data_IF_403081191602
#
_entry.id   IF_403081191602
#
_cell.length_a   1.000
_cell.length_b   1.000
_cell.length_c   1.000
_cell.angle_alpha   90.00
_cell.angle_beta   90.00
_cell.angle_gamma   90.00
#
_symmetry.space_group_name_H-M   'P 1'
#
loop_
_entity.id
_entity.type
_entity.pdbx_description
1 polymer ?
2 non-polymer ?
3 non-polymer ?
4 water ?
#
# COMPACT_ATOMS: atom_id res chain seq x y z
N UNK A 7 19.05 4.85 16.96
CA UNK A 7 20.12 5.76 16.52
C UNK A 7 20.12 5.94 15.00
N UNK A 8 19.96 4.87 14.18
CA UNK A 8 19.41 5.02 12.84
C UNK A 8 18.03 5.67 12.85
N UNK A 9 17.76 6.49 11.83
CA UNK A 9 16.51 7.22 11.77
C UNK A 9 15.45 6.40 11.04
N UNK A 10 15.87 5.45 10.20
CA UNK A 10 14.96 4.63 9.43
C UNK A 10 14.95 3.17 9.91
N UNK A 11 13.74 2.63 10.07
CA UNK A 11 13.56 1.22 10.39
C UNK A 11 13.31 0.39 9.13
N UNK A 12 13.60 -0.91 9.23
CA UNK A 12 13.37 -1.85 8.13
C UNK A 12 12.93 -3.21 8.68
N UNK A 13 11.83 -3.73 8.13
CA UNK A 13 11.36 -5.05 8.52
C UNK A 13 11.27 -5.95 7.28
N UNK A 14 11.92 -7.11 7.39
CA UNK A 14 11.92 -8.13 6.36
C UNK A 14 12.15 -9.47 7.04
N UNK A 15 11.38 -10.48 6.62
CA UNK A 15 11.49 -11.81 7.17
C UNK A 15 11.20 -12.85 6.09
N UNK A 16 12.15 -13.75 5.85
CA UNK A 16 12.07 -14.67 4.73
C UNK A 16 10.97 -15.72 4.90
N UNK A 17 10.35 -15.80 6.09
CA UNK A 17 9.18 -16.64 6.30
C UNK A 17 7.97 -16.21 5.49
N UNK A 18 7.90 -14.92 5.11
CA UNK A 18 6.84 -14.42 4.25
C UNK A 18 6.99 -14.92 2.82
N UNK A 19 8.12 -15.57 2.51
CA UNK A 19 8.32 -16.22 1.23
C UNK A 19 7.58 -17.55 1.11
N UNK A 20 7.15 -18.12 2.26
CA UNK A 20 6.55 -19.44 2.28
C UNK A 20 5.21 -19.51 1.55
N UNK A 21 4.50 -18.38 1.49
CA UNK A 21 3.26 -18.25 0.74
C UNK A 21 3.51 -18.45 -0.75
N UNK A 22 2.91 -19.49 -1.32
CA UNK A 22 3.13 -19.85 -2.70
C UNK A 22 1.89 -20.45 -3.35
N UNK A 23 1.92 -20.49 -4.69
CA UNK A 23 0.85 -21.05 -5.48
C UNK A 23 1.25 -22.47 -5.88
N UNK A 24 0.51 -23.45 -5.36
CA UNK A 24 0.84 -24.85 -5.54
C UNK A 24 0.74 -25.30 -6.99
N UNK A 25 -0.19 -24.70 -7.74
CA UNK A 25 -0.50 -25.15 -9.09
C UNK A 25 0.12 -24.27 -10.18
N UNK A 26 0.76 -23.18 -9.77
CA UNK A 26 1.54 -22.37 -10.69
C UNK A 26 2.68 -21.70 -9.93
N UNK A 27 3.85 -22.35 -9.95
CA UNK A 27 5.05 -21.83 -9.30
C UNK A 27 5.55 -20.52 -9.92
N UNK A 28 5.03 -20.17 -11.11
CA UNK A 28 5.40 -18.95 -11.80
C UNK A 28 4.33 -17.86 -11.75
N UNK A 29 3.40 -17.96 -10.79
CA UNK A 29 2.40 -16.92 -10.59
C UNK A 29 3.10 -15.61 -10.23
N UNK A 30 2.67 -14.44 -10.76
CA UNK A 30 3.45 -13.21 -10.62
C UNK A 30 3.68 -12.75 -9.19
N UNK A 31 2.75 -13.09 -8.27
CA UNK A 31 2.93 -12.80 -6.85
C UNK A 31 3.94 -13.79 -6.28
N UNK A 32 5.20 -13.60 -6.69
CA UNK A 32 6.27 -14.54 -6.41
C UNK A 32 6.87 -14.36 -5.02
N UNK A 33 7.31 -15.46 -4.37
CA UNK A 33 8.04 -15.35 -3.10
C UNK A 33 9.23 -14.39 -3.14
N UNK A 34 9.99 -14.43 -4.25
CA UNK A 34 11.21 -13.65 -4.35
C UNK A 34 10.99 -12.18 -4.67
N UNK A 35 9.73 -11.71 -4.60
CA UNK A 35 9.46 -10.29 -4.69
C UNK A 35 10.11 -9.56 -3.52
N UNK A 36 9.98 -10.13 -2.32
CA UNK A 36 10.49 -9.49 -1.11
C UNK A 36 11.99 -9.69 -0.94
N UNK A 37 12.49 -10.86 -1.35
CA UNK A 37 13.90 -11.18 -1.16
C UNK A 37 14.78 -10.42 -2.14
N UNK A 38 14.25 -10.17 -3.35
CA UNK A 38 14.93 -9.37 -4.35
C UNK A 38 15.02 -7.91 -3.91
N UNK A 39 13.93 -7.42 -3.30
CA UNK A 39 13.89 -6.06 -2.77
C UNK A 39 14.92 -5.93 -1.65
N UNK A 40 14.87 -6.89 -0.72
CA UNK A 40 15.80 -6.92 0.39
C UNK A 40 17.25 -7.01 -0.06
N UNK A 41 17.49 -7.91 -1.02
CA UNK A 41 18.80 -8.13 -1.61
C UNK A 41 19.35 -6.87 -2.27
N UNK A 42 18.45 -6.06 -2.84
CA UNK A 42 18.83 -4.82 -3.50
C UNK A 42 19.20 -3.75 -2.48
N UNK A 43 18.46 -3.72 -1.36
CA UNK A 43 18.80 -2.84 -0.24
C UNK A 43 20.22 -3.11 0.27
N UNK A 44 20.63 -4.38 0.26
CA UNK A 44 21.98 -4.78 0.62
C UNK A 44 23.02 -4.26 -0.37
N UNK A 45 22.75 -4.44 -1.67
CA UNK A 45 23.65 -3.99 -2.73
C UNK A 45 23.88 -2.48 -2.70
N UNK A 46 22.80 -1.72 -2.51
CA UNK A 46 22.86 -0.28 -2.44
C UNK A 46 23.23 0.22 -1.03
N UNK A 47 23.67 -0.70 -0.17
CA UNK A 47 24.29 -0.38 1.11
C UNK A 47 23.34 0.38 2.05
N UNK A 48 22.03 0.13 1.90
CA UNK A 48 21.03 0.78 2.72
C UNK A 48 20.74 -0.02 3.99
N UNK A 49 21.06 -1.31 3.96
CA UNK A 49 20.69 -2.24 5.02
C UNK A 49 21.50 -1.93 6.28
N UNK A 50 22.79 -1.63 6.09
CA UNK A 50 23.66 -1.17 7.17
C UNK A 50 23.18 0.12 7.82
N UNK A 51 22.43 0.94 7.06
CA UNK A 51 21.96 2.23 7.54
C UNK A 51 20.64 2.16 8.31
N UNK A 52 19.95 1.02 8.24
CA UNK A 52 18.64 0.89 8.85
C UNK A 52 18.69 0.11 10.16
N UNK A 53 17.85 0.52 11.12
CA UNK A 53 17.56 -0.28 12.30
C UNK A 53 16.64 -1.43 11.87
N UNK A 54 17.03 -2.66 12.20
CA UNK A 54 16.24 -3.82 11.82
C UNK A 54 15.12 -4.05 12.85
N UNK A 55 13.87 -3.97 12.37
CA UNK A 55 12.70 -4.20 13.18
C UNK A 55 12.27 -5.66 13.03
N UNK A 56 12.10 -6.41 14.13
CA UNK A 56 11.67 -7.81 14.03
C UNK A 56 10.24 -7.93 13.48
N UNK A 57 9.98 -9.01 12.75
CA UNK A 57 8.62 -9.35 12.35
C UNK A 57 7.94 -10.10 13.50
N UNK A 58 6.61 -10.02 13.55
CA UNK A 58 5.83 -10.83 14.47
C UNK A 58 4.48 -11.14 13.82
N UNK A 59 3.79 -12.13 14.39
CA UNK A 59 2.43 -12.44 13.98
C UNK A 59 1.50 -11.37 14.55
N UNK A 60 0.59 -10.86 13.71
CA UNK A 60 -0.57 -10.13 14.21
C UNK A 60 -1.44 -11.10 15.00
N UNK A 61 -2.00 -10.62 16.12
CA UNK A 61 -2.96 -11.41 16.89
C UNK A 61 -4.33 -11.36 16.23
N UNK A 62 -5.22 -12.26 16.64
CA UNK A 62 -6.57 -12.30 16.10
C UNK A 62 -7.37 -11.08 16.52
N UNK A 63 -7.11 -10.59 17.74
CA UNK A 63 -7.76 -9.38 18.25
C UNK A 63 -7.35 -8.16 17.43
N UNK A 64 -6.10 -8.16 16.94
CA UNK A 64 -5.61 -7.09 16.09
C UNK A 64 -6.24 -7.14 14.70
N UNK A 65 -6.44 -8.35 14.16
CA UNK A 65 -7.12 -8.53 12.89
C UNK A 65 -8.54 -8.00 12.95
N UNK A 66 -9.20 -8.23 14.11
CA UNK A 66 -10.57 -7.82 14.33
C UNK A 66 -10.78 -6.30 14.32
N UNK A 67 -9.68 -5.53 14.33
CA UNK A 67 -9.76 -4.09 14.15
C UNK A 67 -10.40 -3.68 12.83
N UNK A 68 -10.21 -4.51 11.80
CA UNK A 68 -10.76 -4.25 10.47
C UNK A 68 -11.64 -5.38 9.94
N UNK A 69 -11.30 -6.63 10.27
CA UNK A 69 -11.91 -7.79 9.63
C UNK A 69 -12.93 -8.50 10.51
N UNK A 70 -13.96 -9.07 9.86
CA UNK A 70 -14.98 -9.83 10.55
C UNK A 70 -14.41 -11.14 11.09
N UNK A 71 -15.05 -11.69 12.13
CA UNK A 71 -14.61 -12.93 12.72
C UNK A 71 -14.77 -14.10 11.74
N UNK A 72 -15.82 -14.04 10.92
CA UNK A 72 -16.05 -15.00 9.83
C UNK A 72 -14.86 -15.06 8.87
N UNK A 73 -14.47 -13.90 8.35
CA UNK A 73 -13.34 -13.81 7.44
C UNK A 73 -12.11 -14.43 8.07
N UNK A 74 -11.77 -13.96 9.27
CA UNK A 74 -10.62 -14.45 10.02
C UNK A 74 -10.65 -15.96 10.11
N UNK A 75 -11.80 -16.49 10.54
CA UNK A 75 -12.00 -17.92 10.73
C UNK A 75 -11.66 -18.76 9.52
N UNK A 76 -12.13 -18.32 8.35
CA UNK A 76 -11.94 -19.04 7.09
C UNK A 76 -10.47 -19.06 6.66
N UNK A 77 -9.81 -17.90 6.70
CA UNK A 77 -8.41 -17.82 6.27
C UNK A 77 -7.52 -18.62 7.23
N UNK A 78 -7.87 -18.64 8.51
CA UNK A 78 -7.15 -19.45 9.49
C UNK A 78 -7.32 -20.95 9.25
N UNK A 79 -8.53 -21.34 8.84
CA UNK A 79 -8.84 -22.75 8.57
C UNK A 79 -8.00 -23.32 7.43
N UNK A 80 -7.50 -22.44 6.54
CA UNK A 80 -6.70 -22.86 5.40
C UNK A 80 -5.43 -23.58 5.84
N UNK A 81 -4.94 -23.25 7.05
CA UNK A 81 -3.72 -23.83 7.58
C UNK A 81 -3.64 -25.35 7.50
N UNK A 82 -4.74 -26.03 7.79
CA UNK A 82 -4.76 -27.49 7.87
C UNK A 82 -5.61 -28.11 6.76
N UNK A 83 -5.58 -27.49 5.58
CA UNK A 83 -6.32 -27.98 4.43
C UNK A 83 -5.42 -28.80 3.50
N UNK A 84 -6.00 -29.85 2.90
CA UNK A 84 -5.34 -30.60 1.84
C UNK A 84 -5.31 -29.75 0.56
N UNK A 85 -4.43 -30.06 -0.41
CA UNK A 85 -4.33 -29.27 -1.63
C UNK A 85 -5.67 -29.05 -2.34
N UNK A 86 -6.43 -30.14 -2.50
CA UNK A 86 -7.76 -30.09 -3.10
C UNK A 86 -8.62 -29.00 -2.48
N UNK A 87 -8.63 -28.94 -1.14
CA UNK A 87 -9.45 -27.98 -0.41
C UNK A 87 -8.90 -26.55 -0.50
N UNK A 88 -7.56 -26.41 -0.46
CA UNK A 88 -6.94 -25.12 -0.73
C UNK A 88 -7.36 -24.59 -2.10
N UNK A 89 -7.31 -25.46 -3.11
CA UNK A 89 -7.73 -25.12 -4.46
C UNK A 89 -9.16 -24.60 -4.49
N UNK A 90 -10.07 -25.38 -3.88
CA UNK A 90 -11.48 -25.03 -3.83
C UNK A 90 -11.67 -23.67 -3.17
N UNK A 91 -11.15 -23.52 -1.95
CA UNK A 91 -11.34 -22.30 -1.18
C UNK A 91 -10.80 -21.11 -1.98
N UNK A 92 -9.58 -21.25 -2.51
CA UNK A 92 -8.96 -20.24 -3.34
C UNK A 92 -9.87 -19.70 -4.44
N UNK A 93 -10.54 -20.60 -5.16
CA UNK A 93 -11.41 -20.26 -6.28
C UNK A 93 -12.77 -19.69 -5.91
N UNK A 94 -13.04 -19.50 -4.62
CA UNK A 94 -14.22 -18.77 -4.18
C UNK A 94 -14.01 -17.26 -4.18
N UNK A 95 -12.76 -16.81 -4.34
CA UNK A 95 -12.43 -15.40 -4.38
C UNK A 95 -11.99 -14.97 -5.78
N UNK A 96 -11.86 -13.66 -6.00
CA UNK A 96 -11.30 -13.12 -7.22
C UNK A 96 -9.78 -12.96 -7.07
N UNK A 97 -9.03 -13.67 -7.92
CA UNK A 97 -7.57 -13.64 -7.93
C UNK A 97 -6.97 -13.98 -6.56
N UNK A 98 -7.15 -15.25 -6.14
CA UNK A 98 -6.56 -15.73 -4.90
C UNK A 98 -6.01 -17.15 -5.05
N UNK A 99 -4.77 -17.35 -4.59
CA UNK A 99 -4.23 -18.67 -4.36
C UNK A 99 -3.88 -18.80 -2.88
N UNK A 100 -3.93 -20.03 -2.35
CA UNK A 100 -3.67 -20.27 -0.94
C UNK A 100 -2.81 -21.52 -0.75
N UNK A 101 -1.82 -21.40 0.13
CA UNK A 101 -1.07 -22.54 0.65
C UNK A 101 -1.27 -22.63 2.16
N UNK A 102 -0.76 -23.70 2.76
CA UNK A 102 -0.84 -23.88 4.20
C UNK A 102 -0.06 -22.80 4.97
N UNK A 103 0.88 -22.14 4.29
CA UNK A 103 1.68 -21.10 4.91
C UNK A 103 1.10 -19.71 4.73
N UNK A 104 0.04 -19.58 3.90
CA UNK A 104 -0.52 -18.30 3.53
C UNK A 104 -0.93 -17.44 4.72
N UNK A 105 -1.63 -18.08 5.67
CA UNK A 105 -2.16 -17.40 6.84
C UNK A 105 -1.06 -16.86 7.74
N UNK A 106 -0.06 -17.70 8.03
CA UNK A 106 1.11 -17.28 8.78
C UNK A 106 1.77 -16.06 8.12
N UNK A 107 1.94 -16.12 6.80
CA UNK A 107 2.59 -15.05 6.06
C UNK A 107 1.79 -13.75 6.12
N UNK A 108 0.46 -13.86 6.05
CA UNK A 108 -0.41 -12.71 6.11
C UNK A 108 -0.40 -12.09 7.51
N UNK A 109 -0.38 -12.95 8.55
CA UNK A 109 -0.17 -12.50 9.92
C UNK A 109 1.16 -11.78 10.06
N UNK A 110 2.23 -12.38 9.51
CA UNK A 110 3.56 -11.81 9.59
C UNK A 110 3.64 -10.45 8.91
N UNK A 111 2.91 -10.30 7.81
CA UNK A 111 2.88 -9.05 7.05
C UNK A 111 2.33 -7.91 7.89
N UNK A 112 1.20 -8.19 8.56
CA UNK A 112 0.52 -7.20 9.38
C UNK A 112 1.31 -6.87 10.64
N UNK A 113 1.74 -7.91 11.37
CA UNK A 113 2.48 -7.75 12.60
C UNK A 113 3.80 -6.99 12.44
N UNK A 114 4.49 -7.26 11.33
CA UNK A 114 5.68 -6.51 10.95
C UNK A 114 5.41 -5.02 10.84
N UNK A 115 4.28 -4.68 10.21
CA UNK A 115 3.88 -3.29 10.04
C UNK A 115 3.42 -2.65 11.35
N UNK A 116 2.84 -3.46 12.25
CA UNK A 116 2.49 -3.00 13.58
C UNK A 116 3.74 -2.61 14.37
N UNK A 117 4.75 -3.50 14.35
CA UNK A 117 6.01 -3.23 15.01
C UNK A 117 6.68 -1.98 14.45
N UNK A 118 6.63 -1.84 13.12
CA UNK A 118 7.17 -0.66 12.45
C UNK A 118 6.45 0.61 12.88
N UNK A 119 5.11 0.57 12.90
CA UNK A 119 4.31 1.69 13.36
C UNK A 119 4.64 2.01 14.82
N UNK A 120 4.81 0.98 15.65
CA UNK A 120 5.11 1.20 17.05
C UNK A 120 6.51 1.81 17.22
N UNK A 121 7.47 1.37 16.39
CA UNK A 121 8.81 1.90 16.43
C UNK A 121 8.85 3.39 16.05
N UNK A 122 8.02 3.79 15.09
CA UNK A 122 7.88 5.19 14.72
C UNK A 122 7.22 5.98 15.84
N UNK A 123 6.08 5.49 16.34
CA UNK A 123 5.28 6.23 17.30
C UNK A 123 5.89 6.33 18.70
N UNK A 124 6.85 5.45 19.00
CA UNK A 124 7.59 5.50 20.26
C UNK A 124 8.94 6.21 20.12
N UNK A 125 9.23 6.74 18.94
CA UNK A 125 10.45 7.51 18.71
C UNK A 125 11.72 6.67 18.58
N UNK A 126 11.57 5.34 18.42
CA UNK A 126 12.70 4.47 18.20
C UNK A 126 13.33 4.81 16.85
N UNK A 127 12.48 4.91 15.83
CA UNK A 127 12.89 5.38 14.52
C UNK A 127 12.00 6.55 14.09
N UNK A 128 12.45 7.25 13.04
CA UNK A 128 11.69 8.35 12.47
C UNK A 128 10.66 7.82 11.49
N UNK A 129 11.11 6.91 10.61
CA UNK A 129 10.30 6.35 9.56
C UNK A 129 10.73 4.91 9.34
N UNK A 130 10.03 4.20 8.45
CA UNK A 130 10.30 2.79 8.24
C UNK A 130 9.80 2.30 6.88
N UNK A 131 10.30 1.12 6.49
CA UNK A 131 9.91 0.47 5.26
C UNK A 131 9.63 -0.99 5.57
N UNK A 132 8.51 -1.50 5.04
CA UNK A 132 8.08 -2.86 5.30
C UNK A 132 8.09 -3.65 4.00
N UNK A 133 9.03 -4.59 3.90
CA UNK A 133 9.15 -5.45 2.73
C UNK A 133 8.34 -6.71 3.05
N UNK A 134 7.04 -6.65 2.76
CA UNK A 134 6.10 -7.69 3.17
C UNK A 134 5.34 -8.26 1.96
N UNK A 135 4.94 -9.53 2.10
CA UNK A 135 3.95 -10.16 1.24
C UNK A 135 3.23 -11.19 2.10
N UNK A 136 1.98 -11.62 1.78
CA UNK A 136 1.23 -11.10 0.64
C UNK A 136 0.70 -9.67 0.82
N UNK A 137 0.25 -9.00 -0.27
CA UNK A 137 -0.28 -7.65 -0.17
C UNK A 137 -1.60 -7.57 0.62
N UNK A 138 -2.13 -6.35 0.75
CA UNK A 138 -3.25 -6.11 1.65
C UNK A 138 -4.44 -5.31 1.14
N UNK A 139 -4.22 -4.31 0.27
CA UNK A 139 -5.21 -3.25 0.09
C UNK A 139 -6.54 -3.64 -0.55
N UNK A 140 -6.58 -4.79 -1.23
CA UNK A 140 -7.83 -5.27 -1.82
C UNK A 140 -8.69 -6.03 -0.80
N UNK A 141 -8.11 -6.40 0.34
CA UNK A 141 -8.81 -7.16 1.36
C UNK A 141 -9.90 -6.33 2.03
N UNK A 142 -11.15 -6.80 1.91
CA UNK A 142 -12.30 -6.20 2.54
C UNK A 142 -12.46 -6.66 3.99
N UNK A 143 -13.40 -6.02 4.70
CA UNK A 143 -13.86 -6.49 5.99
C UNK A 143 -14.17 -7.98 5.98
N UNK A 144 -14.93 -8.42 4.95
CA UNK A 144 -15.48 -9.76 4.90
C UNK A 144 -14.80 -10.77 3.98
N UNK A 145 -13.90 -10.30 3.10
CA UNK A 145 -13.42 -11.15 2.03
C UNK A 145 -11.98 -10.83 1.59
N UNK A 146 -11.30 -11.87 1.11
CA UNK A 146 -10.02 -11.71 0.44
C UNK A 146 -10.28 -11.43 -1.04
N UNK A 147 -9.26 -10.86 -1.70
CA UNK A 147 -9.37 -10.41 -3.08
C UNK A 147 -8.00 -9.93 -3.58
N UNK A 148 -7.71 -10.19 -4.85
CA UNK A 148 -6.55 -9.62 -5.53
C UNK A 148 -5.22 -9.85 -4.82
N UNK A 149 -4.97 -11.13 -4.47
CA UNK A 149 -3.75 -11.58 -3.81
C UNK A 149 -3.65 -11.14 -2.35
N UNK A 150 -4.71 -10.50 -1.83
CA UNK A 150 -4.71 -9.90 -0.50
C UNK A 150 -5.62 -10.70 0.41
N UNK A 151 -5.17 -10.93 1.66
CA UNK A 151 -5.93 -11.68 2.65
C UNK A 151 -6.48 -10.78 3.74
N UNK A 152 -5.59 -9.98 4.35
CA UNK A 152 -5.98 -8.98 5.33
C UNK A 152 -5.39 -7.64 4.88
N UNK A 153 -6.03 -6.54 5.31
CA UNK A 153 -5.66 -5.22 4.86
C UNK A 153 -4.59 -4.62 5.78
N UNK A 154 -3.34 -5.07 5.56
CA UNK A 154 -2.21 -4.65 6.36
C UNK A 154 -2.23 -3.16 6.68
N UNK A 155 -2.34 -2.33 5.64
CA UNK A 155 -2.29 -0.89 5.79
C UNK A 155 -3.45 -0.37 6.65
N UNK A 156 -4.66 -0.86 6.37
CA UNK A 156 -5.84 -0.48 7.16
C UNK A 156 -5.69 -0.91 8.62
N UNK A 157 -5.17 -2.12 8.83
CA UNK A 157 -4.95 -2.65 10.17
C UNK A 157 -3.89 -1.85 10.92
N UNK A 158 -2.79 -1.53 10.24
CA UNK A 158 -1.71 -0.74 10.83
C UNK A 158 -2.21 0.63 11.27
N UNK A 159 -3.09 1.25 10.46
CA UNK A 159 -3.68 2.53 10.79
C UNK A 159 -4.51 2.47 12.08
N UNK A 160 -5.29 1.40 12.22
CA UNK A 160 -6.09 1.17 13.43
C UNK A 160 -5.23 0.81 14.63
N UNK A 161 -4.22 -0.04 14.41
CA UNK A 161 -3.25 -0.37 15.44
C UNK A 161 -2.62 0.90 16.01
N UNK A 162 -2.19 1.80 15.11
CA UNK A 162 -1.57 3.05 15.50
C UNK A 162 -2.49 3.86 16.40
N UNK A 163 -3.76 3.98 16.01
CA UNK A 163 -4.74 4.71 16.78
C UNK A 163 -4.89 4.11 18.18
N UNK A 164 -4.91 2.77 18.25
CA UNK A 164 -5.16 2.08 19.49
C UNK A 164 -4.03 2.14 20.51
N UNK A 165 -2.79 2.37 20.04
CA UNK A 165 -1.65 2.53 20.95
C UNK A 165 -1.32 4.00 21.21
N UNK A 166 -2.00 4.91 20.50
CA UNK A 166 -1.90 6.33 20.78
C UNK A 166 -3.27 6.83 21.24
N UNK A 167 -3.98 7.51 20.33
CA UNK A 167 -5.35 7.93 20.59
C UNK A 167 -6.20 7.62 19.37
N UNK A 168 -7.50 7.40 19.60
CA UNK A 168 -8.42 6.96 18.54
C UNK A 168 -8.57 7.98 17.43
N UNK A 169 -8.34 9.26 17.74
CA UNK A 169 -8.47 10.34 16.78
C UNK A 169 -7.17 10.70 16.07
N UNK A 170 -6.12 9.91 16.30
CA UNK A 170 -4.85 10.10 15.62
C UNK A 170 -5.08 10.16 14.12
N UNK A 171 -4.73 11.30 13.51
CA UNK A 171 -4.92 11.51 12.09
C UNK A 171 -3.90 10.69 11.29
N UNK A 172 -4.40 9.67 10.59
CA UNK A 172 -3.56 8.82 9.76
C UNK A 172 -3.89 9.06 8.29
N UNK A 173 -2.85 9.33 7.49
CA UNK A 173 -2.98 9.39 6.04
C UNK A 173 -2.50 8.08 5.42
N UNK A 174 -3.29 7.56 4.47
CA UNK A 174 -2.87 6.42 3.66
C UNK A 174 -2.80 6.85 2.20
N UNK A 175 -1.59 6.87 1.65
CA UNK A 175 -1.38 7.13 0.24
C UNK A 175 -1.14 5.79 -0.45
N UNK A 176 -1.98 5.49 -1.46
CA UNK A 176 -1.93 4.21 -2.15
C UNK A 176 -1.58 4.46 -3.61
N UNK A 177 -0.32 4.20 -3.97
CA UNK A 177 0.14 4.44 -5.33
C UNK A 177 0.38 3.17 -6.13
N UNK A 178 -0.01 2.02 -5.54
CA UNK A 178 -0.22 0.83 -6.32
C UNK A 178 -1.12 1.20 -7.49
N UNK A 179 -0.93 0.55 -8.64
CA UNK A 179 -1.62 0.93 -9.87
C UNK A 179 -3.10 0.53 -9.82
N UNK A 180 -3.44 -0.37 -8.87
CA UNK A 180 -4.81 -0.79 -8.65
C UNK A 180 -5.44 0.04 -7.52
N UNK A 181 -6.76 0.22 -7.60
CA UNK A 181 -7.50 0.86 -6.54
C UNK A 181 -7.56 -0.06 -5.33
N UNK A 182 -7.22 0.47 -4.15
CA UNK A 182 -7.31 -0.28 -2.90
C UNK A 182 -8.74 -0.28 -2.36
N UNK A 183 -9.62 -1.04 -3.02
CA UNK A 183 -11.03 -1.07 -2.69
C UNK A 183 -11.29 -1.40 -1.21
N UNK A 184 -10.51 -2.34 -0.67
CA UNK A 184 -10.69 -2.78 0.71
C UNK A 184 -10.41 -1.63 1.68
N UNK A 185 -9.32 -0.91 1.43
CA UNK A 185 -8.95 0.24 2.24
C UNK A 185 -10.01 1.34 2.15
N UNK A 186 -10.53 1.59 0.94
CA UNK A 186 -11.56 2.59 0.73
C UNK A 186 -12.80 2.28 1.57
N UNK A 187 -13.26 1.03 1.53
CA UNK A 187 -14.49 0.63 2.20
C UNK A 187 -14.38 0.65 3.72
N UNK A 188 -13.25 0.17 4.25
CA UNK A 188 -13.02 0.15 5.68
C UNK A 188 -13.12 1.54 6.30
N UNK A 189 -12.50 2.53 5.65
CA UNK A 189 -12.47 3.89 6.17
C UNK A 189 -13.44 4.85 5.49
N UNK A 190 -14.44 4.31 4.80
CA UNK A 190 -15.32 5.10 3.96
C UNK A 190 -16.16 6.11 4.76
N UNK A 191 -16.36 5.84 6.05
CA UNK A 191 -17.11 6.71 6.93
C UNK A 191 -16.26 7.29 8.06
N UNK A 192 -14.94 7.36 7.82
CA UNK A 192 -14.01 7.78 8.84
C UNK A 192 -13.35 9.09 8.44
N UNK A 193 -13.38 10.07 9.35
CA UNK A 193 -12.70 11.34 9.16
C UNK A 193 -11.34 11.38 9.88
N UNK A 194 -10.99 10.30 10.58
CA UNK A 194 -9.71 10.20 11.26
C UNK A 194 -8.64 9.55 10.38
N UNK A 195 -9.06 8.84 9.33
CA UNK A 195 -8.15 8.24 8.38
C UNK A 195 -8.45 8.78 6.98
N UNK A 196 -7.46 9.39 6.35
CA UNK A 196 -7.60 9.94 5.01
C UNK A 196 -7.03 8.96 3.99
N UNK A 197 -7.90 8.45 3.10
CA UNK A 197 -7.47 7.53 2.06
C UNK A 197 -7.32 8.28 0.73
N UNK A 198 -6.12 8.20 0.14
CA UNK A 198 -5.87 8.78 -1.17
C UNK A 198 -5.25 7.71 -2.07
N UNK A 199 -5.95 7.39 -3.17
CA UNK A 199 -5.50 6.37 -4.10
C UNK A 199 -5.35 6.92 -5.52
N UNK A 200 -4.20 6.65 -6.13
CA UNK A 200 -4.01 6.81 -7.56
C UNK A 200 -3.99 5.41 -8.18
N UNK A 201 -4.73 5.23 -9.27
CA UNK A 201 -4.87 3.92 -9.87
C UNK A 201 -5.33 4.03 -11.33
N UNK A 202 -4.93 3.04 -12.13
CA UNK A 202 -5.47 2.87 -13.46
C UNK A 202 -6.93 2.41 -13.33
N UNK A 203 -7.82 3.04 -14.10
CA UNK A 203 -9.25 2.83 -13.98
C UNK A 203 -9.86 2.35 -15.30
N UNK A 204 -9.62 3.12 -16.37
CA UNK A 204 -10.12 2.78 -17.70
C UNK A 204 -11.63 2.55 -17.67
N UNK A 205 -12.36 3.48 -17.04
CA UNK A 205 -13.80 3.36 -16.87
C UNK A 205 -14.26 2.01 -16.36
N UNK A 206 -13.52 1.46 -15.38
CA UNK A 206 -13.89 0.21 -14.73
C UNK A 206 -13.50 -1.05 -15.48
N UNK A 207 -12.67 -0.91 -16.53
CA UNK A 207 -12.18 -2.04 -17.29
C UNK A 207 -10.90 -2.62 -16.68
N UNK A 208 -10.28 -1.87 -15.76
CA UNK A 208 -9.10 -2.33 -15.04
C UNK A 208 -9.49 -2.83 -13.65
N UNK A 209 -8.90 -3.94 -13.23
CA UNK A 209 -9.17 -4.54 -11.93
C UNK A 209 -9.00 -3.51 -10.81
N UNK A 210 -9.85 -3.49 -9.76
CA UNK A 210 -10.88 -4.51 -9.53
C UNK A 210 -12.23 -4.29 -10.22
N UNK A 211 -12.25 -3.48 -11.29
CA UNK A 211 -13.38 -3.43 -12.20
C UNK A 211 -14.67 -2.93 -11.56
N UNK A 212 -14.60 -1.80 -10.85
CA UNK A 212 -15.75 -1.24 -10.15
C UNK A 212 -15.75 0.29 -10.23
N UNK A 213 -16.96 0.87 -10.23
CA UNK A 213 -17.14 2.31 -10.21
C UNK A 213 -16.79 2.93 -8.86
N UNK A 214 -16.61 2.07 -7.84
CA UNK A 214 -16.08 2.48 -6.55
C UNK A 214 -14.78 3.28 -6.65
N UNK A 215 -13.95 2.96 -7.63
CA UNK A 215 -12.65 3.59 -7.79
C UNK A 215 -12.69 4.96 -8.49
N UNK A 216 -13.88 5.43 -8.87
CA UNK A 216 -13.99 6.66 -9.64
C UNK A 216 -13.91 7.88 -8.72
N UNK A 217 -13.53 9.01 -9.31
CA UNK A 217 -13.27 10.25 -8.58
C UNK A 217 -14.44 10.75 -7.75
N UNK A 218 -15.67 10.33 -8.10
CA UNK A 218 -16.86 10.82 -7.42
C UNK A 218 -17.22 10.08 -6.13
N UNK A 219 -16.48 9.02 -5.80
CA UNK A 219 -16.64 8.37 -4.50
C UNK A 219 -15.74 9.09 -3.52
N UNK A 220 -16.35 9.91 -2.66
CA UNK A 220 -15.63 10.88 -1.84
C UNK A 220 -15.75 10.58 -0.34
N UNK A 221 -16.24 9.38 -0.01
CA UNK A 221 -16.55 9.03 1.37
C UNK A 221 -18.02 9.27 1.70
N UNK A 222 -18.44 8.74 2.86
CA UNK A 222 -19.84 8.79 3.28
C UNK A 222 -19.96 9.35 4.71
N UNK A 223 -21.05 10.08 4.95
CA UNK A 223 -21.30 10.66 6.27
C UNK A 223 -20.17 11.56 6.75
N UNK A 224 -19.63 11.22 7.94
CA UNK A 224 -18.48 11.90 8.52
C UNK A 224 -17.26 11.83 7.60
N UNK A 225 -17.16 10.73 6.85
CA UNK A 225 -16.05 10.51 5.94
C UNK A 225 -16.10 11.25 4.60
N UNK A 226 -17.12 12.09 4.40
CA UNK A 226 -17.23 12.87 3.18
C UNK A 226 -16.03 13.79 3.02
N UNK A 227 -15.26 13.58 1.94
CA UNK A 227 -14.05 14.32 1.67
C UNK A 227 -12.77 13.62 2.11
N UNK A 228 -12.91 12.48 2.80
CA UNK A 228 -11.78 11.76 3.37
C UNK A 228 -11.43 10.51 2.57
N UNK A 229 -12.03 10.39 1.38
CA UNK A 229 -11.66 9.38 0.41
C UNK A 229 -11.37 10.09 -0.90
N UNK A 230 -10.14 9.98 -1.40
CA UNK A 230 -9.74 10.66 -2.61
C UNK A 230 -9.24 9.67 -3.65
N UNK A 231 -10.05 9.48 -4.71
CA UNK A 231 -9.70 8.62 -5.83
C UNK A 231 -9.21 9.45 -7.01
N UNK A 232 -8.05 9.07 -7.55
CA UNK A 232 -7.49 9.70 -8.73
C UNK A 232 -7.36 8.63 -9.81
N UNK A 233 -8.42 8.40 -10.63
CA UNK A 233 -8.39 7.39 -11.67
C UNK A 233 -7.75 7.86 -12.98
N UNK A 234 -6.92 7.01 -13.58
CA UNK A 234 -6.31 7.29 -14.87
C UNK A 234 -7.06 6.56 -15.99
N UNK A 235 -7.24 7.25 -17.12
CA UNK A 235 -7.90 6.70 -18.29
C UNK A 235 -7.12 6.97 -19.57
N UNK A 236 -7.04 5.96 -20.44
CA UNK A 236 -6.53 6.12 -21.80
C UNK A 236 -5.15 6.78 -21.91
N UNK A 237 -4.21 6.31 -21.11
CA UNK A 237 -2.86 6.86 -21.11
C UNK A 237 -1.84 5.96 -20.41
N UNK A 238 -0.65 5.85 -21.01
CA UNK A 238 0.49 5.21 -20.39
C UNK A 238 1.13 6.21 -19.43
N UNK A 239 0.63 6.24 -18.19
CA UNK A 239 0.99 7.26 -17.23
C UNK A 239 2.38 6.98 -16.66
N UNK A 240 3.10 8.06 -16.33
CA UNK A 240 4.46 7.95 -15.82
C UNK A 240 4.76 9.04 -14.77
N UNK A 241 6.02 9.47 -14.73
CA UNK A 241 6.49 10.39 -13.71
C UNK A 241 5.80 11.75 -13.79
N UNK A 242 5.68 12.37 -14.98
CA UNK A 242 5.03 13.68 -15.08
C UNK A 242 3.61 13.68 -14.53
N UNK A 243 2.91 12.57 -14.77
CA UNK A 243 1.51 12.41 -14.40
C UNK A 243 1.35 12.30 -12.89
N UNK A 244 2.22 11.51 -12.27
CA UNK A 244 2.17 11.30 -10.82
C UNK A 244 2.73 12.50 -10.07
N UNK A 245 3.76 13.15 -10.63
CA UNK A 245 4.29 14.38 -10.05
C UNK A 245 3.23 15.48 -10.06
N UNK A 246 2.48 15.57 -11.17
CA UNK A 246 1.42 16.56 -11.29
C UNK A 246 0.25 16.28 -10.33
N UNK A 247 -0.16 15.01 -10.23
CA UNK A 247 -1.19 14.63 -9.27
C UNK A 247 -0.76 14.99 -7.84
N UNK A 248 0.53 14.80 -7.54
CA UNK A 248 1.06 15.15 -6.23
C UNK A 248 1.02 16.66 -5.97
N UNK A 249 1.49 17.44 -6.94
CA UNK A 249 1.53 18.88 -6.80
C UNK A 249 0.14 19.49 -6.67
N UNK A 250 -0.78 19.06 -7.54
CA UNK A 250 -2.09 19.66 -7.63
C UNK A 250 -3.11 19.10 -6.63
N UNK A 251 -2.97 17.81 -6.29
CA UNK A 251 -3.99 17.12 -5.53
C UNK A 251 -3.50 16.56 -4.19
N UNK A 252 -2.55 15.63 -4.25
CA UNK A 252 -2.19 14.81 -3.10
C UNK A 252 -1.60 15.64 -1.97
N UNK A 253 -0.57 16.43 -2.30
CA UNK A 253 0.17 17.17 -1.30
C UNK A 253 -0.66 18.31 -0.72
N UNK A 254 -1.38 19.11 -1.54
CA UNK A 254 -2.32 20.10 -1.01
C UNK A 254 -3.32 19.54 0.01
N UNK A 255 -3.96 18.41 -0.34
CA UNK A 255 -4.93 17.79 0.54
C UNK A 255 -4.27 17.27 1.81
N UNK A 256 -3.13 16.59 1.65
CA UNK A 256 -2.40 16.01 2.77
C UNK A 256 -1.93 17.07 3.76
N UNK A 257 -1.41 18.19 3.25
CA UNK A 257 -0.98 19.29 4.08
C UNK A 257 -2.15 19.82 4.92
N UNK A 258 -3.31 19.99 4.28
CA UNK A 258 -4.49 20.49 4.95
C UNK A 258 -4.99 19.50 5.99
N UNK A 259 -4.93 18.21 5.67
CA UNK A 259 -5.28 17.17 6.62
C UNK A 259 -4.34 17.18 7.82
N UNK A 260 -3.07 17.49 7.57
CA UNK A 260 -2.05 17.58 8.61
C UNK A 260 -1.96 16.29 9.41
N UNK A 261 -1.59 15.15 8.79
CA UNK A 261 -1.57 13.86 9.47
C UNK A 261 -0.48 13.75 10.54
N UNK A 262 -0.70 12.88 11.52
CA UNK A 262 0.30 12.59 12.53
C UNK A 262 1.13 11.37 12.14
N UNK A 263 0.60 10.57 11.21
CA UNK A 263 1.31 9.43 10.66
C UNK A 263 0.90 9.19 9.22
N UNK A 264 1.90 8.97 8.34
CA UNK A 264 1.68 8.66 6.94
C UNK A 264 1.99 7.20 6.65
N UNK A 265 1.00 6.48 6.10
CA UNK A 265 1.14 5.11 5.64
C UNK A 265 1.08 5.09 4.12
N UNK A 266 2.07 4.47 3.48
CA UNK A 266 2.06 4.32 2.04
C UNK A 266 1.74 2.88 1.66
N UNK A 267 0.65 2.68 0.93
CA UNK A 267 0.39 1.44 0.26
C UNK A 267 1.23 1.46 -1.01
N UNK A 268 2.47 0.97 -0.87
CA UNK A 268 3.49 1.12 -1.88
C UNK A 268 3.59 -0.12 -2.77
N UNK A 269 2.58 -0.30 -3.63
CA UNK A 269 2.70 -1.17 -4.78
C UNK A 269 3.58 -0.49 -5.83
N UNK A 270 4.47 -1.25 -6.47
CA UNK A 270 5.32 -0.72 -7.52
C UNK A 270 4.96 -1.34 -8.86
N UNK A 271 3.66 -1.51 -9.11
CA UNK A 271 3.20 -2.06 -10.38
C UNK A 271 2.76 -0.99 -11.36
N UNK A 272 2.90 0.29 -10.98
CA UNK A 272 2.88 1.38 -11.94
C UNK A 272 4.27 1.66 -12.53
N UNK A 273 5.27 0.87 -12.13
CA UNK A 273 6.64 1.05 -12.62
C UNK A 273 6.77 0.62 -14.08
N UNK A 274 7.73 1.21 -14.80
CA UNK A 274 8.01 0.78 -16.16
C UNK A 274 8.48 -0.67 -16.10
N UNK A 275 8.01 -1.48 -17.05
CA UNK A 275 8.35 -2.89 -17.11
C UNK A 275 7.39 -3.82 -16.38
N UNK A 276 6.39 -3.27 -15.68
CA UNK A 276 5.46 -4.09 -14.94
C UNK A 276 4.40 -4.67 -15.88
N UNK A 277 4.28 -6.02 -15.95
CA UNK A 277 3.37 -6.66 -16.90
C UNK A 277 1.89 -6.39 -16.66
N UNK A 278 1.49 -6.23 -15.39
CA UNK A 278 0.10 -6.05 -15.03
C UNK A 278 -0.40 -4.61 -15.16
N UNK A 279 0.48 -3.64 -14.86
CA UNK A 279 0.11 -2.24 -14.84
C UNK A 279 0.19 -1.55 -16.19
N UNK A 280 1.31 -1.76 -16.89
CA UNK A 280 1.53 -1.16 -18.20
C UNK A 280 1.75 0.35 -18.14
N UNK A 281 2.19 0.85 -16.99
CA UNK A 281 2.58 2.25 -16.84
C UNK A 281 4.10 2.35 -16.81
N UNK A 282 4.63 3.56 -16.63
CA UNK A 282 6.05 3.79 -16.82
C UNK A 282 6.66 4.78 -15.83
N UNK A 283 6.24 4.68 -14.57
CA UNK A 283 6.85 5.42 -13.48
C UNK A 283 8.24 4.84 -13.22
N UNK A 284 9.21 5.72 -12.97
CA UNK A 284 10.60 5.32 -12.83
C UNK A 284 10.94 5.21 -11.35
N UNK A 285 12.05 4.54 -10.97
CA UNK A 285 12.49 4.52 -9.58
C UNK A 285 12.76 5.93 -9.02
N UNK A 286 13.30 6.80 -9.87
CA UNK A 286 13.54 8.19 -9.51
C UNK A 286 12.21 8.93 -9.28
N UNK A 287 11.21 8.60 -10.08
CA UNK A 287 9.86 9.10 -9.87
C UNK A 287 9.38 8.77 -8.46
N UNK A 288 9.47 7.49 -8.10
CA UNK A 288 9.05 7.01 -6.79
C UNK A 288 9.82 7.69 -5.66
N UNK A 289 11.10 7.97 -5.89
CA UNK A 289 11.92 8.67 -4.93
C UNK A 289 11.33 10.05 -4.64
N UNK A 290 11.03 10.79 -5.71
CA UNK A 290 10.48 12.12 -5.58
C UNK A 290 9.11 12.14 -4.90
N UNK A 291 8.32 11.05 -5.06
CA UNK A 291 7.05 10.93 -4.36
C UNK A 291 7.27 10.72 -2.87
N UNK A 292 8.20 9.82 -2.51
CA UNK A 292 8.57 9.60 -1.13
C UNK A 292 9.07 10.88 -0.49
N UNK A 293 10.02 11.53 -1.16
CA UNK A 293 10.59 12.78 -0.71
C UNK A 293 9.50 13.79 -0.33
N UNK A 294 8.51 13.95 -1.21
CA UNK A 294 7.42 14.90 -0.98
C UNK A 294 6.60 14.53 0.25
N UNK A 295 6.23 13.25 0.37
CA UNK A 295 5.48 12.76 1.51
C UNK A 295 6.21 12.98 2.83
N UNK A 296 7.55 13.01 2.79
CA UNK A 296 8.34 13.20 4.00
C UNK A 296 8.22 14.60 4.58
N UNK A 297 7.68 15.55 3.81
CA UNK A 297 7.32 16.86 4.34
C UNK A 297 6.11 16.81 5.26
N UNK A 298 5.42 15.66 5.29
CA UNK A 298 4.27 15.44 6.17
C UNK A 298 4.66 14.71 7.46
N UNK A 299 3.90 14.97 8.53
CA UNK A 299 4.01 14.22 9.78
C UNK A 299 5.42 14.20 10.35
N UNK A 300 6.14 15.31 10.24
CA UNK A 300 7.52 15.40 10.69
C UNK A 300 8.40 14.27 10.14
N UNK A 301 8.08 13.81 8.92
CA UNK A 301 8.83 12.74 8.29
C UNK A 301 8.47 11.34 8.75
N UNK A 302 7.36 11.19 9.48
CA UNK A 302 6.94 9.90 10.01
C UNK A 302 6.09 9.17 8.97
N UNK A 303 6.81 8.42 8.13
CA UNK A 303 6.25 7.74 6.97
C UNK A 303 6.56 6.26 7.11
N UNK A 304 5.57 5.42 6.82
CA UNK A 304 5.77 3.97 6.81
C UNK A 304 5.41 3.46 5.42
N UNK A 305 6.42 2.94 4.72
CA UNK A 305 6.26 2.40 3.39
C UNK A 305 5.93 0.91 3.48
N UNK A 306 4.80 0.51 2.91
CA UNK A 306 4.36 -0.88 2.96
C UNK A 306 4.21 -1.43 1.55
N UNK A 307 4.99 -2.48 1.24
CA UNK A 307 4.90 -3.12 -0.06
C UNK A 307 3.50 -3.69 -0.30
N UNK A 308 2.94 -3.37 -1.48
CA UNK A 308 1.68 -3.91 -1.93
C UNK A 308 1.97 -4.75 -3.18
N UNK A 309 1.53 -4.28 -4.36
CA UNK A 309 1.79 -4.97 -5.62
C UNK A 309 3.16 -4.63 -6.20
N UNK A 310 3.34 -4.94 -7.50
CA UNK A 310 4.61 -4.78 -8.19
C UNK A 310 5.22 -6.14 -8.54
N UNK A 311 5.40 -6.39 -9.84
CA UNK A 311 5.70 -7.73 -10.34
C UNK A 311 6.89 -7.85 -11.29
N UNK A 312 7.51 -6.72 -11.66
CA UNK A 312 8.82 -6.76 -12.29
C UNK A 312 9.87 -6.66 -11.19
N UNK A 313 10.58 -7.77 -10.97
CA UNK A 313 11.51 -7.90 -9.85
C UNK A 313 12.58 -6.81 -9.84
N UNK A 314 13.09 -6.46 -11.03
CA UNK A 314 14.07 -5.40 -11.15
C UNK A 314 13.46 -4.05 -10.82
N UNK A 315 12.28 -3.75 -11.39
CA UNK A 315 11.64 -2.46 -11.18
C UNK A 315 11.23 -2.23 -9.73
N UNK A 316 10.69 -3.26 -9.07
CA UNK A 316 10.24 -3.13 -7.69
C UNK A 316 11.42 -3.04 -6.71
N UNK A 317 12.48 -3.79 -7.01
CA UNK A 317 13.69 -3.78 -6.19
C UNK A 317 14.36 -2.41 -6.23
N UNK A 318 14.46 -1.84 -7.44
CA UNK A 318 15.06 -0.53 -7.62
C UNK A 318 14.17 0.56 -7.01
N UNK A 319 12.88 0.54 -7.38
CA UNK A 319 11.95 1.55 -6.91
C UNK A 319 11.85 1.67 -5.39
N UNK A 320 11.73 0.53 -4.71
CA UNK A 320 11.51 0.55 -3.27
C UNK A 320 12.80 0.93 -2.52
N UNK A 321 13.94 0.47 -3.03
CA UNK A 321 15.24 0.87 -2.48
C UNK A 321 15.44 2.38 -2.53
N UNK A 322 14.95 3.02 -3.60
CA UNK A 322 15.06 4.46 -3.74
C UNK A 322 14.19 5.16 -2.69
N UNK A 323 13.00 4.62 -2.44
CA UNK A 323 12.13 5.18 -1.42
C UNK A 323 12.82 5.15 -0.06
N UNK A 324 13.40 4.00 0.29
CA UNK A 324 14.16 3.87 1.52
C UNK A 324 15.28 4.91 1.61
N UNK A 325 15.97 5.14 0.48
CA UNK A 325 17.02 6.14 0.44
C UNK A 325 16.49 7.53 0.82
N UNK A 326 15.31 7.88 0.30
CA UNK A 326 14.69 9.16 0.61
C UNK A 326 14.37 9.21 2.11
N UNK A 327 13.73 8.15 2.62
CA UNK A 327 13.45 8.02 4.04
C UNK A 327 14.69 8.22 4.90
N UNK A 328 15.82 7.70 4.43
CA UNK A 328 17.09 7.85 5.13
C UNK A 328 17.64 9.28 5.08
N UNK A 329 17.03 10.13 4.24
CA UNK A 329 17.34 11.54 4.18
C UNK A 329 18.29 11.93 3.05
N UNK A 330 18.36 11.10 2.01
CA UNK A 330 19.24 11.36 0.88
C UNK A 330 18.59 12.31 -0.12
N UNK A 331 19.43 13.06 -0.85
CA UNK A 331 18.97 13.95 -1.91
C UNK A 331 18.26 13.18 -3.01
N UNK A 332 17.13 13.68 -3.55
CA UNK A 332 16.47 13.03 -4.67
C UNK A 332 17.31 13.07 -5.94
N UNK A 333 17.31 11.99 -6.76
CA UNK A 333 17.95 12.03 -8.07
C UNK A 333 17.14 12.89 -9.04
N UNK A 334 17.83 13.61 -9.92
CA UNK A 334 17.20 14.65 -10.73
C UNK A 334 16.02 14.14 -11.56
N UNK A 335 15.01 15.00 -11.70
CA UNK A 335 13.86 14.73 -12.55
C UNK A 335 13.31 13.30 -12.36
N UNK A 339 9.10 16.19 -18.98
CA UNK A 339 8.18 15.81 -20.05
C UNK A 339 6.80 16.40 -19.81
N UNK A 340 6.21 17.16 -20.77
CA UNK A 340 4.88 17.72 -20.60
C UNK A 340 3.82 16.67 -20.30
N UNK A 341 2.81 17.08 -19.53
CA UNK A 341 1.78 16.17 -19.05
C UNK A 341 0.89 15.68 -20.18
N UNK A 342 0.51 14.39 -20.13
CA UNK A 342 -0.48 13.83 -21.03
C UNK A 342 -1.85 14.44 -20.75
N UNK A 343 -2.63 14.64 -21.82
CA UNK A 343 -3.92 15.32 -21.77
C UNK A 343 -4.90 14.63 -20.82
N UNK A 344 -5.06 13.31 -21.01
CA UNK A 344 -6.01 12.53 -20.23
C UNK A 344 -5.71 12.56 -18.73
N UNK A 345 -4.42 12.70 -18.39
CA UNK A 345 -4.02 12.88 -17.00
C UNK A 345 -4.51 14.23 -16.44
N UNK A 346 -4.43 15.28 -17.26
CA UNK A 346 -4.96 16.59 -16.89
C UNK A 346 -6.49 16.56 -16.73
N UNK A 347 -7.15 15.79 -17.60
CA UNK A 347 -8.59 15.57 -17.50
C UNK A 347 -8.93 14.93 -16.16
N UNK A 348 -8.19 13.86 -15.82
CA UNK A 348 -8.39 13.17 -14.55
C UNK A 348 -8.19 14.09 -13.35
N UNK A 349 -7.06 14.81 -13.34
CA UNK A 349 -6.75 15.72 -12.26
C UNK A 349 -7.83 16.78 -12.05
N UNK A 350 -8.32 17.36 -13.15
CA UNK A 350 -9.36 18.39 -13.09
C UNK A 350 -10.70 17.88 -12.59
N UNK A 351 -11.04 16.62 -12.91
CA UNK A 351 -12.22 15.97 -12.37
C UNK A 351 -12.14 15.78 -10.85
N UNK A 352 -10.95 15.45 -10.36
CA UNK A 352 -10.74 15.23 -8.93
C UNK A 352 -10.74 16.55 -8.17
N UNK A 353 -10.09 17.58 -8.76
CA UNK A 353 -10.14 18.92 -8.21
C UNK A 353 -11.58 19.38 -8.04
N UNK A 354 -12.41 19.12 -9.07
CA UNK A 354 -13.81 19.50 -9.07
C UNK A 354 -14.61 18.77 -8.00
N UNK A 355 -14.31 17.47 -7.82
CA UNK A 355 -15.03 16.62 -6.89
C UNK A 355 -14.68 16.90 -5.43
N UNK A 356 -13.44 17.37 -5.18
CA UNK A 356 -12.97 17.57 -3.82
C UNK A 356 -12.84 19.03 -3.41
N UNK A 357 -13.17 19.95 -4.31
CA UNK A 357 -13.26 21.37 -3.96
C UNK A 357 -14.24 21.61 -2.83
N UNK A 358 -15.38 20.87 -2.73
CA UNK A 358 -16.31 21.04 -1.62
C UNK A 358 -15.76 20.70 -0.24
N UNK A 359 -14.60 20.04 -0.17
CA UNK A 359 -14.04 19.58 1.09
C UNK A 359 -12.73 20.25 1.50
N UNK A 360 -11.83 20.47 0.52
CA UNK A 360 -10.47 20.92 0.79
C UNK A 360 -10.21 22.29 0.19
N UNK A 361 -10.07 23.29 1.07
CA UNK A 361 -9.95 24.69 0.66
C UNK A 361 -8.66 25.01 -0.08
N UNK A 362 -7.64 24.15 0.06
CA UNK A 362 -6.37 24.33 -0.61
C UNK A 362 -6.42 23.96 -2.09
N UNK A 363 -7.52 23.34 -2.53
CA UNK A 363 -7.76 23.06 -3.93
C UNK A 363 -8.35 24.29 -4.62
#
# INVERSE_FOLDING_TARGET
>A
SNAGGSSPITGLVYDQRMMLHHNMWDSHHPELPQRISRIFSRHEELRLLSRCHRIPARLATEEELALCHSSKHISIIKSSEHMKPRDLNRLGDEYNSIFISNESYTCALLAAGSCFNSAQAILTGQVRNAVAIVRPPGHHAEKDTACGFCFFNTAALTARYAQSITRESLRVLIVDWDVHHGNGTQHIFEEDDSVLYISLHRYEDGAFFPNSEDANYDKVGLGKGRGYNVNIPWNGGKMGDPEYMAAFHHLVMPIAREFAPELVLVSAGFDAARGDPLGGFQVTPEGYAHLTHQLMSLAAGRVLIILEGGYNLTSISESMSMCTSMLLGDSPPSLDHLTPLKTSATVSINNVLRAHAPFWSSLR
#
